data_IF_247626110470
#
_entry.id   IF_247626110470
#
_cell.length_a   1.000
_cell.length_b   1.000
_cell.length_c   1.000
_cell.angle_alpha   90.00
_cell.angle_beta   90.00
_cell.angle_gamma   90.00
#
_symmetry.space_group_name_H-M   'P 1'
#
loop_
_entity.id
_entity.type
_entity.pdbx_description
1 polymer ?
#
# COMPACT_ATOMS: atom_id res chain seq x y z
N UNK A 1 3.04 14.60 1.34
CA UNK A 1 2.41 13.54 0.95
C UNK A 1 0.86 14.64 0.77
N UNK A 2 0.67 14.64 -0.25
CA UNK A 2 -0.22 15.62 -0.92
C UNK A 2 -1.47 14.78 -1.89
N UNK A 3 -2.29 15.50 -2.37
CA UNK A 3 -3.55 14.90 -2.60
C UNK A 3 -3.29 14.28 -4.39
N UNK A 4 -2.36 14.57 -5.14
CA UNK A 4 -1.68 14.45 -6.15
C UNK A 4 -0.69 12.59 -5.62
N UNK A 5 -0.01 12.77 -4.75
CA UNK A 5 0.91 11.74 -4.52
C UNK A 5 0.03 10.43 -3.92
N UNK A 6 -1.20 10.62 -3.38
CA UNK A 6 -1.93 10.03 -2.78
C UNK A 6 -2.88 9.30 -3.94
N UNK A 7 -3.26 10.01 -4.90
CA UNK A 7 -4.04 9.26 -5.92
C UNK A 7 -3.41 8.74 -6.81
N UNK A 8 -1.84 8.92 -7.05
CA UNK A 8 -0.66 8.23 -7.84
C UNK A 8 -0.48 6.70 -7.12
N UNK A 9 -0.55 6.28 -5.97
CA UNK A 9 -0.20 5.50 -5.76
C UNK A 9 -1.76 4.53 -5.29
N UNK A 10 -2.83 5.14 -4.93
CA UNK A 10 -4.05 4.69 -5.73
C UNK A 10 -4.41 3.74 -7.12
N UNK A 11 -3.72 4.87 -8.16
CA UNK A 11 -3.89 4.38 -9.49
C UNK A 11 -2.91 2.89 -9.53
N UNK A 12 -1.37 2.95 -8.83
CA UNK A 12 -0.76 1.85 -8.66
C UNK A 12 -1.51 0.69 -8.20
N UNK A 13 -1.63 1.13 -6.83
CA UNK A 13 -2.25 -0.63 -6.56
C UNK A 13 -3.60 -1.13 -7.19
N UNK A 14 -4.03 0.14 -7.65
CA UNK A 14 -5.41 -0.88 -8.53
C UNK A 14 -4.74 -1.62 -9.81
N UNK A 15 -3.91 -0.70 -10.55
CA UNK A 15 -2.75 -1.43 -11.45
C UNK A 15 -2.54 -2.93 -11.36
N UNK A 16 -1.75 -2.91 -9.95
CA UNK A 16 -1.05 -4.02 -9.80
C UNK A 16 -2.41 -5.29 -9.46
N UNK A 17 -3.33 -4.89 -8.69
CA UNK A 17 -4.72 -5.62 -8.62
C UNK A 17 -5.31 -6.03 -9.72
N UNK A 18 -5.16 -4.81 -10.70
CA UNK A 18 -6.12 -5.84 -12.19
C UNK A 18 -5.21 -6.96 -12.74
N UNK A 19 -4.13 -6.65 -12.01
CA UNK A 19 -2.89 -7.34 -12.87
C UNK A 19 -2.65 -9.37 -12.23
N UNK A 20 -3.85 -8.92 -11.22
CA UNK A 20 -3.73 -10.25 -10.05
C UNK A 20 -2.59 -10.32 -9.28
N UNK A 21 -1.80 -9.39 -9.64
CA UNK A 21 -0.91 -8.92 -8.84
C UNK A 21 -0.86 -8.16 -7.58
N UNK A 22 0.06 -8.60 -5.99
CA UNK A 22 0.08 -7.57 -4.66
C UNK A 22 0.84 -6.66 -5.20
N UNK A 23 0.65 -5.25 -4.36
CA UNK A 23 1.58 -4.45 -3.80
C UNK A 23 1.35 -4.25 -2.67
N UNK A 24 2.58 -4.06 -1.96
CA UNK A 24 2.88 -3.91 -0.57
C UNK A 24 3.64 -2.57 -0.46
N UNK A 25 3.19 -1.35 0.45
CA UNK A 25 3.94 -0.48 0.32
C UNK A 25 4.43 -0.54 1.75
N UNK A 26 5.50 -0.43 2.08
CA UNK A 26 6.62 0.08 3.34
C UNK A 26 6.25 1.54 3.45
N UNK A 27 6.02 1.80 4.87
CA UNK A 27 6.11 3.18 4.94
C UNK A 27 6.55 3.66 6.50
N UNK A 28 6.94 4.72 6.89
CA UNK A 28 6.69 5.27 8.67
C UNK A 28 5.47 5.71 8.98
N UNK A 29 5.64 6.01 9.92
CA UNK A 29 4.27 5.76 11.27
C UNK A 29 3.63 7.57 10.53
N UNK A 30 4.61 8.49 10.44
CA UNK A 30 3.85 10.00 9.49
C UNK A 30 3.29 9.97 8.66
N UNK A 31 3.49 9.08 7.60
CA UNK A 31 2.74 8.69 6.60
C UNK A 31 1.79 7.81 6.70
N UNK A 32 1.83 6.62 7.45
CA UNK A 32 0.60 6.00 7.32
C UNK A 32 -0.01 6.67 7.81
N UNK A 33 -0.08 7.59 9.04
CA UNK A 33 -1.32 8.52 9.53
C UNK A 33 -1.51 9.37 8.62
N UNK A 34 -1.27 10.34 7.59
CA UNK A 34 -1.96 10.66 6.86
C UNK A 34 -2.93 10.08 5.84
N UNK A 35 -2.43 8.47 5.53
CA UNK A 35 -3.06 7.81 4.76
C UNK A 35 -4.43 7.13 5.31
N UNK A 36 -3.95 7.01 6.44
CA UNK A 36 -5.19 6.19 7.57
C UNK A 36 -6.27 7.83 7.42
N UNK A 37 -5.87 8.80 7.60
CA UNK A 37 -7.15 9.81 7.57
C UNK A 37 -8.30 10.21 6.43
N UNK A 38 -7.18 9.51 5.36
CA UNK A 38 -7.72 9.84 3.88
C UNK A 38 -8.72 8.28 3.78
N UNK A 39 -8.72 7.45 4.65
CA UNK A 39 -9.01 6.12 4.59
C UNK A 39 -9.18 4.99 3.71
N UNK A 40 -7.45 5.10 2.67
CA UNK A 40 -6.64 4.51 2.09
C UNK A 40 -5.69 3.40 2.19
N UNK A 41 -5.66 3.43 3.50
CA UNK A 41 -4.88 2.29 4.26
C UNK A 41 -5.57 1.14 3.60
N UNK A 42 -6.83 0.50 3.82
CA UNK A 42 -7.36 -0.26 2.84
C UNK A 42 -6.84 -0.97 1.66
N UNK A 43 -6.68 0.30 0.54
CA UNK A 43 -6.44 -0.30 -0.83
C UNK A 43 -4.57 -0.12 -1.28
N UNK A 44 -4.40 0.09 -0.16
CA UNK A 44 -2.90 0.71 -0.28
C UNK A 44 -1.90 -0.63 0.44
N UNK A 45 -2.24 -1.40 1.31
CA UNK A 45 -1.59 -2.52 1.94
C UNK A 45 -0.71 -1.99 2.45
N UNK A 46 -1.02 -1.31 3.46
CA UNK A 46 0.29 -0.84 4.04
C UNK A 46 0.99 -1.57 5.22
N UNK A 47 2.12 -1.71 4.97
CA UNK A 47 2.92 -2.88 5.88
C UNK A 47 4.24 -1.88 6.70
N UNK A 48 4.44 -1.96 7.85
CA UNK A 48 5.07 -1.23 8.98
C UNK A 48 6.88 -1.87 8.46
N UNK A 49 6.90 -2.84 7.86
CA UNK A 49 8.36 -3.06 7.76
C UNK A 49 8.23 -3.91 6.71
N UNK A 50 9.73 -4.46 5.85
CA UNK A 50 9.72 -5.02 4.61
C UNK A 50 9.48 -6.51 5.24
N UNK A 51 9.72 -7.01 6.15
CA UNK A 51 9.58 -8.63 6.39
C UNK A 51 8.15 -8.73 6.24
N UNK A 52 7.18 -8.02 7.00
CA UNK A 52 5.46 -7.98 6.83
C UNK A 52 5.19 -7.91 5.83
N UNK A 53 5.64 -7.26 4.81
CA UNK A 53 5.31 -7.16 3.63
C UNK A 53 5.36 -8.72 2.50
N UNK A 54 6.79 -9.45 3.00
CA UNK A 54 7.11 -10.25 2.06
C UNK A 54 6.47 -11.68 2.53
N UNK A 55 6.04 -11.59 3.90
CA UNK A 55 5.08 -12.79 4.42
C UNK A 55 3.17 -12.43 3.66
N UNK A 56 3.07 -11.51 3.61
CA UNK A 56 2.45 -10.91 2.64
C UNK A 56 2.05 -11.16 0.94
N UNK A 57 3.32 -11.90 0.54
CA UNK A 57 3.53 -12.00 -0.91
C UNK A 57 3.67 -13.75 -1.06
N UNK A 58 4.74 -13.75 -0.50
CA UNK A 58 4.58 -15.69 -0.07
C UNK A 58 3.82 -16.68 0.26
N UNK A 59 2.55 -15.75 0.68
CA UNK A 59 1.24 -17.04 0.62
C UNK A 59 0.63 -17.62 -0.27
N UNK A 60 1.14 -17.03 -1.57
CA UNK A 60 0.44 -17.33 -2.87
C UNK A 60 1.22 -18.47 -3.60
N UNK A 61 1.46 -20.01 -3.18
CA UNK A 61 2.01 -20.98 -4.09
C UNK A 61 1.11 -22.38 -3.92
#
# INVERSE_FOLDING_TARGET
MDSSGLGALVQLAKQAQTNEGTLQIVTNARVTQTVKLVRLEKFLALQTSVDSALGNISGQS
#
